data_IF_406732616486
#
_entry.id   IF_406732616486
#
_cell.length_a   1.000
_cell.length_b   1.000
_cell.length_c   1.000
_cell.angle_alpha   90.00
_cell.angle_beta   90.00
_cell.angle_gamma   90.00
#
_symmetry.space_group_name_H-M   'P 1'
#
loop_
_entity.id
_entity.type
_entity.pdbx_description
1 polymer ?
#
# COMPACT_ATOMS: atom_id res chain seq x y z
N UNK A 1 -30.55 0.23 8.81
CA UNK A 1 -29.61 0.61 8.83
C UNK A 1 -28.75 0.32 7.84
N UNK A 2 -29.31 -0.88 6.68
CA UNK A 2 -28.46 -1.12 5.63
C UNK A 2 -28.20 -0.76 4.38
N UNK A 3 -29.56 0.46 4.05
CA UNK A 3 -29.38 1.12 2.50
C UNK A 3 -28.48 1.76 2.52
N UNK A 4 -27.95 2.54 3.65
CA UNK A 4 -26.55 3.40 3.62
C UNK A 4 -25.46 3.34 3.76
N UNK A 5 -25.04 2.04 4.12
CA UNK A 5 -23.68 1.13 3.47
C UNK A 5 -23.50 0.64 2.97
N UNK A 6 -25.07 0.18 2.10
CA UNK A 6 -24.46 -0.17 0.21
C UNK A 6 -24.65 1.20 -0.92
N UNK A 7 -25.22 2.45 -0.27
CA UNK A 7 -24.81 3.57 -1.08
C UNK A 7 -23.29 3.73 -1.08
N UNK A 8 -22.57 3.90 0.14
CA UNK A 8 -21.77 4.29 0.44
C UNK A 8 -21.06 3.57 -0.30
N UNK A 9 -20.67 2.33 -0.24
CA UNK A 9 -20.13 1.31 -0.88
C UNK A 9 -20.12 1.34 -2.28
N UNK A 10 -20.67 1.80 -2.64
CA UNK A 10 -21.35 1.98 -4.47
C UNK A 10 -20.31 3.56 -4.84
N UNK A 11 -20.73 4.30 -3.90
CA UNK A 11 -19.94 5.46 -4.35
C UNK A 11 -18.16 5.59 -4.51
N UNK A 12 -17.84 4.88 -3.42
CA UNK A 12 -15.89 4.69 -3.15
C UNK A 12 -15.58 3.78 -4.45
N UNK A 13 -16.68 2.71 -5.22
CA UNK A 13 -16.09 1.87 -6.21
C UNK A 13 -16.19 2.41 -7.48
N UNK A 14 -17.33 3.73 -7.51
CA UNK A 14 -17.60 4.57 -8.43
C UNK A 14 -16.49 5.39 -9.03
N UNK A 15 -16.23 5.87 -7.85
CA UNK A 15 -14.76 6.67 -7.45
C UNK A 15 -13.19 6.26 -8.38
N UNK A 16 -13.36 5.04 -7.63
CA UNK A 16 -12.19 4.23 -8.12
C UNK A 16 -11.90 4.12 -9.66
N UNK A 17 -12.77 3.13 -9.97
CA UNK A 17 -13.39 2.81 -11.15
C UNK A 17 -13.29 4.05 -12.39
N UNK A 18 -13.62 5.51 -12.11
CA UNK A 18 -13.47 6.59 -12.64
C UNK A 18 -11.82 6.78 -12.48
N UNK A 19 -11.49 7.00 -11.59
CA UNK A 19 -9.82 7.14 -11.56
C UNK A 19 -9.10 6.36 -11.79
N UNK A 20 -9.66 5.02 -12.36
CA UNK A 20 -8.27 4.27 -13.09
C UNK A 20 -9.23 4.72 -14.54
N UNK A 21 -9.88 4.67 -15.16
CA UNK A 21 -10.84 4.52 -16.54
C UNK A 21 -9.79 6.53 -16.73
N UNK A 22 -9.68 7.68 -16.04
CA UNK A 22 -9.37 8.94 -16.31
C UNK A 22 -8.07 9.33 -15.83
N UNK A 23 -7.02 7.96 -15.96
CA UNK A 23 -5.94 7.82 -15.52
C UNK A 23 -5.13 8.57 -14.25
N UNK A 24 -5.99 9.18 -13.87
CA UNK A 24 -5.62 9.85 -12.23
C UNK A 24 -4.47 9.23 -11.60
N UNK A 25 -4.57 7.78 -11.51
CA UNK A 25 -3.13 7.10 -10.49
C UNK A 25 -2.87 5.64 -11.46
N UNK A 26 -1.82 5.06 -11.98
CA UNK A 26 -1.84 3.93 -12.44
C UNK A 26 -2.39 2.76 -11.77
N UNK A 27 -2.60 1.63 -12.74
CA UNK A 27 -3.65 0.75 -12.60
C UNK A 27 -2.89 -0.44 -13.27
N UNK A 28 -2.57 -1.16 -12.13
CA UNK A 28 -2.20 -2.45 -12.19
C UNK A 28 -2.88 -3.89 -12.39
N UNK A 29 -2.61 -4.63 -13.41
CA UNK A 29 -3.35 -6.06 -13.22
C UNK A 29 -2.86 -6.61 -12.46
N UNK A 30 -3.62 -7.75 -11.90
CA UNK A 30 -3.29 -8.57 -10.73
C UNK A 30 -2.72 -9.44 -11.05
N UNK A 31 -3.39 -10.22 -12.35
CA UNK A 31 -2.60 -11.39 -13.21
C UNK A 31 -0.66 -11.01 -13.31
N UNK A 32 -0.47 -9.57 -14.10
CA UNK A 32 0.49 -9.75 -14.10
C UNK A 32 1.77 -9.38 -12.72
N UNK A 33 1.48 -9.96 -11.19
CA UNK A 33 1.87 -10.04 -10.26
C UNK A 33 2.29 -11.62 -10.39
N UNK A 34 3.73 -11.54 -9.75
CA UNK A 34 4.43 -13.56 -9.52
C UNK A 34 4.87 -13.17 -7.98
N UNK A 35 5.07 -14.26 -7.81
CA UNK A 35 5.85 -14.47 -6.53
C UNK A 35 5.30 -13.81 -5.57
N UNK A 36 4.11 -14.21 -5.38
CA UNK A 36 3.54 -13.30 -4.36
C UNK A 36 3.59 -13.63 -2.97
N UNK A 37 4.19 -12.95 -2.08
CA UNK A 37 4.41 -13.74 -0.15
C UNK A 37 4.32 -12.73 0.78
N UNK A 38 3.45 -13.32 1.30
CA UNK A 38 2.91 -12.41 2.38
C UNK A 38 4.33 -12.23 3.62
N UNK A 39 4.35 -10.24 3.87
CA UNK A 39 5.68 -10.18 4.41
C UNK A 39 5.18 -9.41 5.56
N UNK A 40 3.95 -9.18 6.08
CA UNK A 40 3.43 -8.45 7.19
C UNK A 40 1.66 -8.56 7.41
N UNK A 41 1.83 -8.36 8.71
CA UNK A 41 -0.32 -8.06 9.10
C UNK A 41 0.08 -7.67 9.79
N UNK A 42 -0.97 -7.06 10.53
CA UNK A 42 -1.62 -6.20 11.78
C UNK A 42 -3.06 -5.44 11.63
N UNK A 43 -3.12 -4.53 12.81
CA UNK A 43 -4.33 -4.22 12.42
C UNK A 43 -5.01 -3.36 11.41
N UNK A 44 -4.29 -3.00 11.02
CA UNK A 44 -4.35 -1.68 9.65
C UNK A 44 -4.92 -2.75 7.84
N UNK A 45 -4.14 -3.91 8.14
CA UNK A 45 -4.18 -4.55 7.16
C UNK A 45 -3.17 -5.69 7.00
N UNK A 46 -2.85 -6.29 5.67
CA UNK A 46 -2.35 -7.33 4.94
C UNK A 46 -0.95 -6.78 4.07
N UNK A 47 0.28 -6.89 4.22
CA UNK A 47 1.38 -6.61 3.15
C UNK A 47 1.43 -8.16 2.40
N UNK A 48 1.27 -7.96 1.07
CA UNK A 48 2.37 -9.21 0.09
C UNK A 48 3.74 -8.49 -0.47
N UNK A 49 4.48 -9.19 -0.67
CA UNK A 49 5.42 -8.59 -1.60
C UNK A 49 5.41 -9.60 -2.89
N UNK A 50 5.67 -8.75 -4.41
CA UNK A 50 5.27 -9.74 -5.37
C UNK A 50 5.92 -8.59 -6.51
N UNK A 51 6.29 -9.98 -7.58
CA UNK A 51 7.06 -9.16 -8.67
C UNK A 51 6.17 -8.94 -9.56
N UNK A 52 6.14 -7.29 -10.46
CA UNK A 52 5.76 -7.78 -11.55
C UNK A 52 6.78 -8.44 -12.51
N UNK A 53 5.76 -9.11 -13.46
CA UNK A 53 6.29 -9.88 -14.37
C UNK A 53 7.16 -9.39 -15.57
N UNK A 54 6.59 -8.20 -16.43
CA UNK A 54 7.51 -7.64 -17.46
C UNK A 54 8.77 -7.29 -17.42
N UNK A 55 9.20 -6.88 -15.38
CA UNK A 55 10.43 -5.79 -15.11
C UNK A 55 10.97 -7.08 -14.37
N UNK A 56 10.57 -7.81 -13.54
CA UNK A 56 10.89 -8.19 -12.37
C UNK A 56 11.24 -7.45 -11.23
N UNK A 57 10.42 -6.18 -11.36
CA UNK A 57 10.35 -4.96 -10.25
C UNK A 57 9.51 -5.79 -9.02
N UNK A 58 10.04 -5.45 -7.89
CA UNK A 58 9.27 -5.81 -6.60
C UNK A 58 8.45 -4.67 -6.63
N UNK A 59 7.08 -5.11 -5.88
CA UNK A 59 6.22 -4.18 -5.42
C UNK A 59 5.83 -5.06 -3.99
N UNK A 60 5.19 -4.09 -2.94
CA UNK A 60 4.22 -4.61 -1.73
C UNK A 60 3.13 -4.08 -2.23
N UNK A 61 2.11 -5.31 -2.15
CA UNK A 61 0.52 -5.23 -2.44
C UNK A 61 -0.03 -5.23 -0.84
N UNK A 62 -0.97 -3.88 -0.77
CA UNK A 62 -1.61 -3.72 0.67
C UNK A 62 -3.03 -4.01 0.56
N UNK A 63 -3.20 -4.65 1.34
CA UNK A 63 -4.97 -4.88 1.51
C UNK A 63 -4.89 -4.06 2.98
N UNK A 64 -6.18 -3.86 3.25
CA UNK A 64 -6.78 -2.69 4.10
C UNK A 64 -7.94 -3.97 5.24
N UNK A 65 -7.98 -3.82 5.96
CA UNK A 65 -8.45 -5.04 6.96
C UNK A 65 -10.06 -4.72 7.13
N UNK A 66 -10.66 -5.74 7.22
CA UNK A 66 -12.25 -6.25 6.91
C UNK A 66 -13.49 -5.00 7.30
N UNK A 67 -14.39 -5.11 6.15
CA UNK A 67 -16.08 -4.65 6.32
C UNK A 67 -16.09 -3.23 5.45
N UNK A 68 -17.24 -3.21 5.21
CA UNK A 68 -17.86 -1.96 3.97
C UNK A 68 -17.31 -0.56 4.41
N UNK A 69 -16.59 -0.27 5.60
CA UNK A 69 -15.33 0.75 5.53
C UNK A 69 -14.59 0.91 5.23
N UNK A 70 -13.89 0.01 4.36
CA UNK A 70 -12.38 0.06 3.72
C UNK A 70 -12.46 0.78 2.26
N UNK A 71 -13.21 0.73 1.66
CA UNK A 71 -13.11 1.42 0.33
C UNK A 71 -12.91 2.46 0.83
N UNK A 72 -13.89 3.31 1.54
CA UNK A 72 -13.16 4.92 2.38
C UNK A 72 -11.77 4.70 2.93
N UNK A 73 -11.20 3.69 3.25
CA UNK A 73 -10.12 4.18 3.89
C UNK A 73 -9.11 3.78 2.95
N UNK A 74 -9.39 2.86 2.16
CA UNK A 74 -8.48 2.91 0.57
C UNK A 74 -8.40 4.13 -0.11
N UNK A 75 -10.06 5.07 -0.17
CA UNK A 75 -9.98 5.91 -1.15
C UNK A 75 -9.15 7.40 -0.36
N UNK A 76 -9.19 7.38 0.97
CA UNK A 76 -8.05 8.14 1.85
C UNK A 76 -6.83 8.19 1.62
N UNK A 77 -6.58 6.67 1.90
CA UNK A 77 -5.16 6.61 2.03
C UNK A 77 -4.16 7.16 0.93
N UNK A 78 -5.17 6.37 -0.19
CA UNK A 78 -4.92 7.24 -1.90
C UNK A 78 -4.60 8.70 -1.70
N UNK A 79 -5.65 9.14 -1.17
CA UNK A 79 -5.62 10.62 -1.57
C UNK A 79 -4.26 11.28 -0.64
N UNK A 80 -4.43 10.60 0.72
CA UNK A 80 -3.37 11.52 1.45
C UNK A 80 -2.15 11.17 1.17
N UNK A 81 -1.96 9.81 0.40
CA UNK A 81 -0.27 9.76 -0.52
C UNK A 81 -0.20 10.60 -1.27
N UNK A 82 -1.35 10.71 -2.35
CA UNK A 82 -1.08 11.78 -3.32
C UNK A 82 -0.86 13.27 -3.16
N UNK A 83 -0.82 13.41 -1.41
CA UNK A 83 -0.80 14.84 -1.23
C UNK A 83 0.67 14.99 -0.63
N UNK A 84 1.22 14.21 -0.61
CA UNK A 84 2.93 13.96 -0.51
C UNK A 84 3.04 13.44 -1.89
N UNK A 85 4.39 14.36 -2.39
CA UNK A 85 4.40 14.06 -3.78
C UNK A 85 5.68 13.34 -3.47
N UNK A 86 6.92 13.14 -4.50
CA UNK A 86 8.22 12.50 -4.25
C UNK A 86 8.39 12.76 -3.11
N UNK A 87 9.31 12.16 -1.82
CA UNK A 87 9.77 12.59 -0.86
C UNK A 87 10.79 11.31 -0.84
N UNK A 88 11.82 11.03 -0.84
CA UNK A 88 12.54 10.57 -0.46
C UNK A 88 12.41 9.33 1.48
N UNK A 89 12.36 10.00 2.22
CA UNK A 89 11.92 9.41 3.20
C UNK A 89 10.37 8.83 3.38
N UNK A 90 9.60 9.00 2.37
CA UNK A 90 7.89 8.63 2.27
C UNK A 90 7.77 7.10 0.98
N UNK A 91 7.28 6.36 1.71
CA UNK A 91 7.35 5.12 0.52
C UNK A 91 6.64 5.75 -0.54
N UNK A 92 7.16 5.10 -1.77
CA UNK A 92 6.19 5.95 -2.63
C UNK A 92 4.60 4.76 -3.09
N UNK A 93 3.38 5.95 -3.55
CA UNK A 93 2.41 5.23 -4.02
C UNK A 93 2.71 4.90 -5.35
N UNK A 94 2.70 3.47 -6.04
CA UNK A 94 2.65 3.31 -7.44
C UNK A 94 1.64 3.51 -8.06
N UNK A 95 0.23 2.94 -7.61
CA UNK A 95 -1.06 2.87 -7.93
C UNK A 95 -1.79 2.04 -7.50
N UNK A 96 -2.52 1.05 -7.88
CA UNK A 96 -3.64 0.72 -7.27
C UNK A 96 -4.00 -1.27 -8.18
N UNK A 97 -4.11 -2.02 -8.09
CA UNK A 97 -5.00 -3.23 -8.19
C UNK A 97 -6.14 -3.80 -7.44
N UNK A 98 -6.85 -4.46 -8.46
CA UNK A 98 -7.94 -5.15 -7.79
C UNK A 98 -8.01 -6.36 -7.75
N UNK A 99 -8.69 -7.45 -7.23
CA UNK A 99 -8.99 -8.73 -7.21
C UNK A 99 -10.44 -8.63 -7.39
N UNK A 100 -10.87 -9.14 -8.45
CA UNK A 100 -11.98 -9.43 -8.57
C UNK A 100 -12.89 -10.81 -8.56
N UNK A 101 -13.26 -11.55 -7.69
CA UNK A 101 -14.40 -12.68 -7.71
C UNK A 101 -15.41 -12.49 -8.01
N UNK A 102 -16.21 -13.81 -8.02
CA UNK A 102 -17.89 -13.64 -8.72
C UNK A 102 -18.69 -12.93 -7.37
N UNK A 103 -17.75 -12.83 -5.98
CA UNK A 103 -18.62 -12.94 -4.99
C UNK A 103 -18.22 -11.36 -4.93
N UNK A 104 -17.13 -11.10 -4.76
CA UNK A 104 -16.29 -10.01 -3.91
C UNK A 104 -15.42 -9.10 -4.52
N UNK A 105 -15.07 -7.24 -5.13
CA UNK A 105 -14.15 -6.96 -5.28
C UNK A 105 -13.46 -6.29 -4.53
N UNK A 106 -11.92 -6.81 -4.26
CA UNK A 106 -11.33 -5.96 -3.40
C UNK A 106 -10.20 -5.26 -4.10
N UNK A 107 -9.95 -3.74 -3.56
CA UNK A 107 -8.70 -3.21 -3.66
C UNK A 107 -7.44 -2.94 -2.97
N UNK A 108 -5.86 -3.17 -3.57
CA UNK A 108 -4.96 -3.10 -2.85
C UNK A 108 -4.27 -2.25 -3.28
N UNK A 109 -3.76 -1.52 -2.61
CA UNK A 109 -2.35 -0.49 -2.47
C UNK A 109 -1.15 -1.00 -3.60
N UNK A 110 -0.75 -0.27 -4.62
CA UNK A 110 0.66 -1.26 -4.88
C UNK A 110 1.58 0.02 -4.67
N UNK A 111 2.07 -0.60 -3.38
CA UNK A 111 3.08 0.44 -3.05
C UNK A 111 4.57 0.16 -3.36
N UNK A 112 5.78 1.24 -3.57
CA UNK A 112 7.12 0.71 -3.62
C UNK A 112 7.43 -0.47 -2.16
N UNK A 113 8.32 -1.53 -2.77
CA UNK A 113 8.56 -2.89 -1.53
C UNK A 113 10.19 -1.95 -1.33
N UNK A 114 10.32 -1.62 -0.08
CA UNK A 114 11.42 -1.74 0.96
C UNK A 114 11.83 -2.98 1.62
N UNK A 115 12.86 -3.44 1.04
CA UNK A 115 14.09 -4.71 1.58
C UNK A 115 14.46 -4.76 2.41
N UNK A 116 14.84 -3.93 3.27
CA UNK A 116 15.59 -3.54 4.97
C UNK A 116 14.39 -4.26 5.96
N UNK A 117 12.66 -4.50 5.64
CA UNK A 117 11.91 -4.76 6.38
C UNK A 117 11.54 -3.48 7.39
N UNK A 118 10.80 -3.87 8.71
CA UNK A 118 10.38 -2.73 9.22
C UNK A 118 11.96 -1.98 9.96
N UNK A 119 12.14 -0.56 10.39
CA UNK A 119 13.10 -0.28 11.11
C UNK A 119 12.81 -0.97 12.71
N UNK A 120 11.64 -1.51 13.04
CA UNK A 120 11.72 -1.88 14.53
C UNK A 120 12.42 -3.01 13.95
N UNK A 121 12.47 -4.17 13.04
CA UNK A 121 12.71 -5.19 13.28
C UNK A 121 14.59 -5.44 12.81
N UNK A 122 14.80 -4.31 12.40
CA UNK A 122 15.97 -3.90 12.32
C UNK A 122 16.66 -3.72 13.21
N UNK A 123 16.05 -2.63 14.38
CA UNK A 123 16.89 -2.19 15.62
C UNK A 123 16.85 -3.44 16.52
N UNK A 124 16.04 -3.84 16.26
CA UNK A 124 15.82 -5.00 17.70
C UNK A 124 17.42 -6.29 17.20
N UNK A 125 17.75 -6.18 16.08
CA UNK A 125 18.44 -7.14 15.73
C UNK A 125 20.13 -6.62 15.55
N UNK A 126 20.14 -5.39 15.38
CA UNK A 126 21.19 -4.53 15.18
C UNK A 126 21.71 -3.09 15.94
N UNK A 127 20.85 -3.02 16.69
CA UNK A 127 20.63 -1.61 17.87
C UNK A 127 22.01 -1.53 18.39
N UNK A 128 22.81 -2.66 18.90
CA UNK A 128 24.34 -2.14 19.80
C UNK A 128 25.37 -2.42 18.51
N UNK A 129 25.34 -2.67 17.14
CA UNK A 129 25.99 -2.80 16.20
C UNK A 129 25.89 -0.94 15.48
N UNK A 130 24.94 -0.62 15.37
CA UNK A 130 24.74 0.72 15.66
C UNK A 130 25.75 1.84 15.91
N UNK A 131 26.40 2.94 15.13
CA UNK A 131 27.20 3.72 16.15
C UNK A 131 26.24 4.81 15.92
N UNK A 132 26.59 6.16 16.80
CA UNK A 132 25.36 7.03 16.91
C UNK A 132 25.26 7.88 15.99
N UNK A 133 26.48 7.99 14.91
CA UNK A 133 25.70 8.65 13.50
C UNK A 133 25.00 7.99 12.89
N UNK A 134 24.91 6.21 13.01
CA UNK A 134 24.20 5.50 12.36
C UNK A 134 23.08 6.37 12.48
N UNK A 135 23.06 5.64 13.72
CA UNK A 135 20.92 6.06 14.71
C UNK A 135 21.23 7.70 14.40
N UNK A 136 21.72 8.83 14.85
CA UNK A 136 21.73 10.16 14.34
C UNK A 136 21.12 10.36 12.68
N UNK A 137 21.29 9.12 11.32
CA UNK A 137 20.92 9.71 10.23
C UNK A 137 19.62 8.59 10.02
N UNK A 138 19.39 7.66 11.32
CA UNK A 138 17.84 6.74 11.07
C UNK A 138 16.91 8.08 11.52
N UNK A 139 17.08 8.62 12.49
CA UNK A 139 15.99 9.54 13.37
C UNK A 139 16.52 10.82 12.64
N UNK A 140 17.40 11.40 11.46
CA UNK A 140 17.10 12.45 10.54
C UNK A 140 16.47 12.31 9.57
N UNK A 141 16.58 10.90 8.55
CA UNK A 141 15.29 10.79 7.80
C UNK A 141 14.08 10.51 8.20
N UNK A 142 13.97 9.75 9.21
CA UNK A 142 12.44 9.81 9.38
C UNK A 142 11.81 11.55 9.94
N UNK A 143 12.46 12.37 10.35
CA UNK A 143 11.96 13.58 11.05
C UNK A 143 12.10 14.71 9.92
N UNK A 144 12.88 14.46 8.52
CA UNK A 144 12.67 14.68 7.38
C UNK A 144 11.50 14.08 6.45
N UNK A 145 11.17 13.26 6.81
CA UNK A 145 9.75 12.56 5.85
C UNK A 145 8.42 13.95 5.56
#
# INVERSE_FOLDING_TARGET
MSNNKIKDSNFYIDWLEKSITNEYFNYYEYSEFKNIEPIGSGSYGSVVRAKWRSTDKLFALKTLNNDKVTLKEVVNEIKLQKKVDVHENILRFCGITKIETVSEKKYLLVLEYADGGTLKSYLNNHFKELNWNEKYILAFQLASA
#
